data_IF_716142184306
#
_entry.id   IF_716142184306
#
_cell.length_a   1.000
_cell.length_b   1.000
_cell.length_c   1.000
_cell.angle_alpha   90.00
_cell.angle_beta   90.00
_cell.angle_gamma   90.00
#
_symmetry.space_group_name_H-M   'P 1'
#
loop_
_entity.id
_entity.type
_entity.pdbx_description
1 polymer ?
#
# COMPACT_ATOMS: atom_id res chain seq x y z
N UNK A 1 7.38 -28.24 0.59
CA UNK A 1 7.84 -28.36 -0.56
C UNK A 1 9.22 -29.16 -0.31
N UNK A 2 9.46 -30.58 -0.80
CA UNK A 2 10.43 -31.31 -0.38
C UNK A 2 11.74 -30.23 -0.65
N UNK A 3 12.81 -31.05 0.18
CA UNK A 3 14.01 -30.12 0.24
C UNK A 3 13.88 -28.58 0.88
N UNK A 4 13.21 -27.80 1.12
CA UNK A 4 12.74 -26.91 2.17
C UNK A 4 13.01 -26.97 3.72
N UNK A 5 14.18 -26.60 4.48
CA UNK A 5 13.91 -27.21 5.46
C UNK A 5 13.35 -26.34 6.35
N UNK A 6 13.34 -24.29 5.94
CA UNK A 6 12.83 -23.20 6.98
C UNK A 6 12.55 -22.65 5.98
N UNK A 7 10.91 -21.63 6.29
CA UNK A 7 10.89 -20.64 5.36
C UNK A 7 10.73 -19.36 6.33
N UNK A 8 11.63 -18.38 6.01
CA UNK A 8 11.02 -17.26 6.99
C UNK A 8 10.17 -16.17 6.09
N UNK A 9 9.11 -15.84 7.02
CA UNK A 9 7.91 -14.97 6.23
C UNK A 9 8.54 -13.78 6.50
N UNK A 10 7.53 -12.60 5.65
CA UNK A 10 8.05 -11.40 6.34
C UNK A 10 6.86 -10.35 5.59
N UNK A 11 6.05 -10.91 4.55
CA UNK A 11 5.16 -10.00 3.71
C UNK A 11 3.74 -9.87 4.63
N UNK A 12 3.21 -10.96 5.34
CA UNK A 12 2.46 -11.20 6.14
C UNK A 12 2.28 -9.90 7.32
N UNK A 13 3.29 -9.79 7.90
CA UNK A 13 4.00 -9.12 9.07
C UNK A 13 3.15 -10.03 10.11
N UNK A 14 2.87 -11.28 10.73
CA UNK A 14 2.33 -12.20 11.25
C UNK A 14 3.91 -12.06 12.16
N UNK A 15 3.33 -12.51 13.84
CA UNK A 15 4.44 -12.83 14.57
C UNK A 15 4.17 -14.59 14.75
N UNK A 16 5.35 -15.71 14.23
CA UNK A 16 5.12 -16.73 14.37
C UNK A 16 6.36 -16.93 15.66
N UNK A 17 6.27 -16.96 16.98
CA UNK A 17 7.06 -16.60 18.19
C UNK A 17 8.08 -17.62 17.98
N UNK A 18 7.41 -19.29 18.14
CA UNK A 18 8.29 -20.42 18.00
C UNK A 18 8.37 -21.04 16.92
N UNK A 19 7.94 -20.41 15.90
CA UNK A 19 7.70 -21.20 14.45
C UNK A 19 6.55 -22.48 14.77
N UNK A 20 6.36 -22.74 13.39
CA UNK A 20 5.41 -23.68 13.13
C UNK A 20 6.14 -24.52 12.26
N UNK A 21 5.93 -25.82 12.49
CA UNK A 21 6.47 -26.94 11.31
C UNK A 21 5.19 -27.41 10.65
N UNK A 22 5.49 -27.48 9.30
CA UNK A 22 4.64 -28.04 8.10
C UNK A 22 5.30 -29.63 7.65
N UNK A 23 5.03 -30.01 8.32
CA UNK A 23 5.85 -31.66 7.83
C UNK A 23 7.47 -31.64 8.48
N UNK A 24 7.99 -31.42 7.62
CA UNK A 24 9.69 -31.64 8.20
C UNK A 24 9.60 -30.07 8.07
N UNK A 25 9.28 -28.99 7.42
CA UNK A 25 9.37 -27.52 7.00
C UNK A 25 9.26 -26.91 8.15
N UNK A 26 10.27 -26.05 8.69
CA UNK A 26 9.64 -24.92 10.15
C UNK A 26 9.45 -23.63 9.31
N UNK A 27 8.23 -22.98 9.90
CA UNK A 27 8.07 -21.78 9.20
C UNK A 27 7.87 -20.71 10.52
N UNK A 28 8.48 -19.94 10.09
CA UNK A 28 8.95 -18.67 11.02
C UNK A 28 8.70 -17.02 10.52
N UNK A 29 7.92 -16.09 11.58
CA UNK A 29 8.13 -14.59 11.31
C UNK A 29 8.51 -14.00 12.29
N UNK A 30 8.98 -13.00 12.31
CA UNK A 30 9.09 -11.77 13.11
C UNK A 30 8.65 -10.05 13.24
N UNK A 31 7.33 -10.57 13.01
CA UNK A 31 6.42 -9.48 12.58
C UNK A 31 6.93 -8.69 11.38
N UNK A 32 7.02 -7.51 12.10
CA UNK A 32 6.95 -5.87 11.05
C UNK A 32 8.25 -5.39 12.20
N UNK A 33 8.56 -3.85 10.88
CA UNK A 33 9.08 -2.54 11.86
C UNK A 33 10.60 -2.84 12.97
N UNK A 34 10.39 -3.98 12.96
CA UNK A 34 11.73 -4.80 13.28
C UNK A 34 11.31 -4.79 15.14
N UNK A 35 10.16 -4.40 15.70
CA UNK A 35 9.23 -5.33 17.34
C UNK A 35 10.43 -6.32 17.36
N UNK A 36 10.42 -7.00 16.42
CA UNK A 36 10.95 -8.70 17.26
C UNK A 36 12.22 -8.73 15.81
N UNK A 37 13.47 -9.86 16.94
CA UNK A 37 14.50 -10.51 16.22
C UNK A 37 14.14 -11.48 16.04
N UNK A 38 13.87 -12.46 15.13
CA UNK A 38 13.81 -13.61 14.95
C UNK A 38 15.30 -14.86 14.92
N UNK A 39 15.71 -15.98 15.50
CA UNK A 39 16.28 -16.73 15.59
C UNK A 39 15.66 -18.19 14.64
N UNK A 40 16.54 -18.93 14.18
CA UNK A 40 16.53 -20.08 13.77
C UNK A 40 17.70 -20.56 14.05
N UNK A 41 17.59 -21.94 14.98
CA UNK A 41 18.58 -22.98 15.05
C UNK A 41 17.97 -24.27 14.46
N UNK A 42 19.39 -24.56 13.29
CA UNK A 42 19.17 -26.10 13.22
C UNK A 42 20.52 -26.75 13.36
N UNK A 43 20.14 -27.81 14.21
CA UNK A 43 21.18 -28.76 14.46
C UNK A 43 21.48 -30.01 13.23
N UNK A 44 22.88 -29.80 13.35
CA UNK A 44 23.04 -31.21 11.82
C UNK A 44 23.75 -32.25 12.79
N UNK A 45 23.46 -32.99 12.11
CA UNK A 45 24.34 -34.78 12.90
C UNK A 45 26.04 -34.90 11.89
N UNK A 46 26.48 -35.76 12.02
CA UNK A 46 28.06 -36.29 11.67
C UNK A 46 28.18 -36.31 10.00
N UNK A 47 27.13 -36.33 9.69
CA UNK A 47 26.85 -36.46 8.08
C UNK A 47 25.92 -35.29 7.42
N UNK A 48 25.41 -34.26 8.19
CA UNK A 48 25.29 -32.93 7.80
C UNK A 48 23.50 -32.99 7.49
N UNK A 49 23.40 -33.72 7.85
CA UNK A 49 21.54 -34.13 7.96
C UNK A 49 20.89 -33.03 9.23
N UNK A 50 19.93 -32.51 9.30
CA UNK A 50 19.46 -31.74 9.87
C UNK A 50 18.30 -32.49 10.39
N UNK A 51 19.43 -32.89 12.16
CA UNK A 51 18.18 -33.41 13.09
C UNK A 51 17.25 -32.60 14.04
N UNK A 52 17.44 -31.40 14.05
CA UNK A 52 16.24 -30.29 14.75
C UNK A 52 16.40 -29.29 14.22
N UNK A 53 15.27 -28.44 14.12
CA UNK A 53 14.56 -27.11 13.85
C UNK A 53 13.87 -26.50 14.87
N UNK A 54 14.43 -25.59 15.40
CA UNK A 54 14.01 -24.50 16.31
C UNK A 54 13.89 -22.96 15.63
N UNK A 55 12.89 -22.40 16.28
CA UNK A 55 12.66 -20.97 16.39
C UNK A 55 12.35 -20.16 17.47
N UNK A 56 13.03 -18.81 17.10
CA UNK A 56 13.04 -18.52 18.98
C UNK A 56 13.12 -16.62 18.35
N UNK A 57 12.12 -16.08 19.11
CA UNK A 57 11.74 -14.50 18.37
C UNK A 57 11.99 -13.66 20.28
N UNK A 58 12.63 -12.77 19.67
CA UNK A 58 13.12 -11.69 20.37
C UNK A 58 12.36 -10.13 20.74
N UNK A 59 11.97 -9.42 21.48
CA UNK A 59 11.15 -7.77 21.33
C UNK A 59 12.63 -7.32 21.68
N UNK A 60 12.48 -6.52 20.41
CA UNK A 60 13.98 -5.49 20.53
C UNK A 60 13.60 -4.78 21.48
N UNK A 61 12.97 -4.25 21.86
CA UNK A 61 12.77 -2.86 22.82
C UNK A 61 13.22 -3.33 24.06
N UNK A 62 13.24 -4.64 24.29
CA UNK A 62 14.13 -5.48 25.71
C UNK A 62 15.26 -6.17 25.26
N UNK A 63 15.89 -5.71 24.55
CA UNK A 63 17.64 -5.77 24.02
C UNK A 63 18.22 -4.97 24.48
N UNK A 64 19.39 -5.13 25.11
CA UNK A 64 20.37 -4.35 25.09
C UNK A 64 20.83 -3.00 23.53
N UNK A 65 20.62 -2.48 23.24
CA UNK A 65 21.41 -2.25 22.17
C UNK A 65 22.84 -2.60 22.10
N UNK A 66 23.44 -3.24 21.20
CA UNK A 66 24.33 -3.51 20.48
C UNK A 66 25.15 -1.98 20.30
N UNK A 67 26.65 -1.96 20.50
CA UNK A 67 26.82 -0.64 19.98
C UNK A 67 27.40 -0.35 18.55
N UNK A 68 26.19 -0.80 18.09
CA UNK A 68 26.44 -0.10 16.17
C UNK A 68 26.13 1.50 16.55
N UNK A 69 27.41 2.05 15.65
CA UNK A 69 27.14 3.78 16.04
C UNK A 69 26.05 4.42 15.09
N UNK A 70 25.18 5.11 16.04
CA UNK A 70 23.47 5.55 15.18
C UNK A 70 23.81 6.32 14.15
N UNK A 71 25.50 6.98 14.03
CA UNK A 71 25.81 7.52 13.39
C UNK A 71 25.75 7.44 11.82
N UNK A 72 26.39 6.27 11.76
CA UNK A 72 26.96 6.10 10.37
C UNK A 72 25.00 5.76 9.72
N UNK A 73 24.51 4.62 10.48
CA UNK A 73 23.24 4.52 9.57
C UNK A 73 22.45 6.11 9.37
N UNK A 74 22.26 6.78 10.46
CA UNK A 74 21.91 8.13 10.27
C UNK A 74 22.31 9.12 9.00
N UNK A 75 23.41 9.01 8.94
CA UNK A 75 24.65 9.58 8.05
C UNK A 75 23.99 8.99 6.52
N UNK A 76 23.81 7.90 6.25
CA UNK A 76 23.13 7.30 4.79
C UNK A 76 22.06 7.50 4.84
N UNK A 77 20.88 7.70 6.05
CA UNK A 77 19.64 7.96 5.90
C UNK A 77 19.16 9.41 5.47
N UNK A 78 20.41 10.48 6.02
CA UNK A 78 19.97 12.04 5.69
C UNK A 78 21.09 12.38 4.31
N UNK A 79 21.90 11.46 3.75
CA UNK A 79 22.27 11.52 2.48
C UNK A 79 21.31 11.15 1.85
N UNK A 80 20.64 10.16 1.60
CA UNK A 80 19.66 9.56 0.77
C UNK A 80 18.19 10.40 0.99
N UNK A 81 17.94 11.19 2.03
CA UNK A 81 16.85 12.07 2.02
C UNK A 81 16.97 13.44 1.00
N UNK A 82 18.72 14.24 1.52
CA UNK A 82 19.04 15.02 0.68
C UNK A 82 19.06 14.71 -0.99
N UNK A 83 19.37 13.82 -1.28
CA UNK A 83 19.60 13.28 -2.40
C UNK A 83 17.40 13.76 -3.17
N UNK A 84 16.90 13.16 -2.33
CA UNK A 84 15.58 12.73 -3.01
C UNK A 84 14.70 14.59 -2.66
N UNK A 85 15.13 15.13 -1.69
CA UNK A 85 14.96 16.56 -1.55
C UNK A 85 15.52 17.27 -2.80
N UNK A 86 16.43 17.33 -3.29
CA UNK A 86 17.40 17.96 -4.09
C UNK A 86 16.37 17.98 -5.44
N UNK A 87 15.38 17.33 -6.34
CA UNK A 87 14.75 17.06 -7.40
C UNK A 87 13.52 17.68 -6.85
N UNK A 88 13.39 19.21 -6.72
CA UNK A 88 11.39 19.68 -6.93
C UNK A 88 11.04 19.11 -7.80
N UNK A 89 9.80 18.75 -7.46
CA UNK A 89 8.61 18.22 -8.34
C UNK A 89 7.30 19.46 -8.90
N UNK A 90 7.17 20.11 -7.84
CA UNK A 90 6.14 21.36 -8.05
C UNK A 90 6.37 22.27 -7.07
N UNK A 91 5.59 23.59 -7.08
CA UNK A 91 5.45 24.57 -6.10
C UNK A 91 3.83 25.01 -5.95
N UNK A 92 3.36 24.61 -4.76
CA UNK A 92 2.17 24.74 -4.31
C UNK A 92 1.90 26.03 -3.45
N UNK A 93 0.51 26.90 -3.90
CA UNK A 93 0.59 27.69 -3.51
C UNK A 93 -0.57 27.48 -1.70
N UNK A 94 -1.34 26.57 -1.90
CA UNK A 94 -1.36 25.94 -0.58
C UNK A 94 -1.63 24.36 -0.27
N UNK A 95 -1.61 23.98 0.48
CA UNK A 95 -1.37 22.36 1.45
C UNK A 95 -3.01 22.09 -0.03
N UNK A 96 -2.26 20.77 -0.12
CA UNK A 96 -3.55 19.69 -0.63
C UNK A 96 -4.11 18.58 0.27
N UNK A 97 -4.62 19.01 1.00
CA UNK A 97 -5.54 18.03 1.83
C UNK A 97 -5.83 16.79 1.42
N UNK A 98 -5.86 15.83 2.82
CA UNK A 98 -6.52 14.22 2.13
C UNK A 98 -7.20 14.44 3.04
N UNK A 99 -8.77 13.83 2.52
CA UNK A 99 -9.67 13.23 3.46
C UNK A 99 -10.37 11.79 3.19
N UNK A 100 -10.55 11.18 3.78
CA UNK A 100 -10.22 9.37 4.18
C UNK A 100 -11.77 9.39 3.69
N UNK A 101 -12.70 9.73 4.15
CA UNK A 101 -14.58 9.87 4.11
C UNK A 101 -15.25 10.58 3.18
N UNK A 102 -13.99 11.75 2.27
CA UNK A 102 -14.95 12.31 0.85
C UNK A 102 -13.91 12.99 0.19
N UNK A 103 -14.60 13.69 -0.90
CA UNK A 103 -13.67 14.71 -1.78
C UNK A 103 -12.51 14.85 -1.38
N UNK A 104 -11.59 15.45 -1.88
CA UNK A 104 -10.32 16.22 -1.31
C UNK A 104 -9.56 16.62 -2.48
N UNK A 105 -9.18 17.75 -2.19
CA UNK A 105 -7.90 18.15 -3.51
C UNK A 105 -6.52 16.96 -4.01
N UNK A 106 -6.27 16.63 -2.58
CA UNK A 106 -5.65 15.47 -3.15
C UNK A 106 -5.86 14.02 -3.66
N UNK A 107 -6.98 14.31 -3.75
CA UNK A 107 -7.77 12.43 -3.88
C UNK A 107 -8.16 13.18 -6.11
N UNK A 108 -8.38 14.24 -5.51
CA UNK A 108 -8.94 14.70 -7.34
C UNK A 108 -7.05 15.20 -8.26
N UNK A 109 -6.69 15.39 -7.47
CA UNK A 109 -5.15 15.71 -7.90
C UNK A 109 -4.84 14.10 -8.62
N UNK A 110 -4.85 13.36 -7.73
CA UNK A 110 -4.27 11.61 -7.94
C UNK A 110 -5.09 11.47 -9.38
N UNK A 111 -6.67 11.73 -9.11
CA UNK A 111 -7.53 11.05 -9.95
C UNK A 111 -7.40 12.09 -11.22
N UNK A 112 -6.78 12.75 -11.46
CA UNK A 112 -5.92 13.67 -12.71
C UNK A 112 -5.25 13.59 -13.11
N UNK A 113 -4.41 13.05 -12.35
CA UNK A 113 -2.85 12.44 -13.12
C UNK A 113 -2.82 10.95 -13.18
N UNK A 114 -3.80 9.89 -12.45
CA UNK A 114 -3.50 8.78 -13.49
C UNK A 114 -4.67 9.29 -14.57
N UNK A 115 -5.71 9.44 -14.82
CA UNK A 115 -6.59 9.86 -15.91
C UNK A 115 -5.16 10.56 -17.13
N UNK A 116 -4.62 11.12 -17.02
CA UNK A 116 -3.32 12.13 -17.75
C UNK A 116 -2.44 10.58 -18.23
N UNK A 117 -1.73 10.28 -16.90
CA UNK A 117 -0.96 9.22 -17.07
C UNK A 117 -0.98 7.81 -18.20
N UNK A 118 -2.21 7.93 -17.59
CA UNK A 118 -3.17 6.79 -18.40
C UNK A 118 -3.29 6.92 -19.83
N UNK A 119 -3.85 8.18 -20.39
CA UNK A 119 -4.40 8.75 -21.52
C UNK A 119 -5.64 8.10 -21.48
N UNK A 120 -6.80 8.41 -20.39
CA UNK A 120 -7.70 7.91 -20.55
C UNK A 120 -8.86 8.53 -19.83
N UNK A 121 -10.18 8.86 -20.48
CA UNK A 121 -10.84 10.05 -20.16
C UNK A 121 -11.58 10.16 -18.90
N UNK A 122 -11.17 8.84 -18.16
CA UNK A 122 -12.52 8.38 -16.69
C UNK A 122 -10.79 7.87 -15.67
N UNK A 123 -11.24 8.00 -14.36
CA UNK A 123 -10.27 7.35 -13.41
C UNK A 123 -11.19 6.67 -12.11
N UNK A 124 -10.25 5.79 -11.28
CA UNK A 124 -11.00 5.64 -10.36
C UNK A 124 -9.92 5.12 -9.65
N UNK A 125 -9.65 6.27 -7.75
CA UNK A 125 -8.76 6.22 -6.67
C UNK A 125 -9.38 6.16 -5.89
N UNK A 126 -8.68 5.16 -4.83
CA UNK A 126 -9.23 5.41 -3.41
C UNK A 126 -8.27 6.40 -2.43
N UNK A 127 -8.96 6.93 -1.88
CA UNK A 127 -8.38 7.96 -0.95
C UNK A 127 -7.38 7.66 -0.04
N UNK A 128 -7.57 6.14 0.77
CA UNK A 128 -6.64 5.89 1.12
C UNK A 128 -5.17 5.28 1.13
N UNK A 129 -4.87 5.61 -0.38
CA UNK A 129 -3.88 5.10 -1.49
C UNK A 129 -2.62 6.51 -0.48
N UNK A 130 -3.37 7.60 -0.38
CA UNK A 130 -2.26 9.15 0.32
C UNK A 130 -2.11 8.89 1.03
N UNK A 131 -0.94 8.95 2.27
CA UNK A 131 -0.97 9.07 3.46
C UNK A 131 -0.34 10.13 4.55
N UNK A 132 -0.04 11.31 3.71
CA UNK A 132 0.10 12.75 3.76
C UNK A 132 -0.25 13.28 3.13
N UNK A 133 -0.44 15.21 3.49
CA UNK A 133 -1.02 15.73 2.64
C UNK A 133 0.51 16.48 1.72
N UNK A 134 0.20 16.91 1.21
CA UNK A 134 1.18 17.95 0.12
C UNK A 134 0.88 19.34 0.00
N UNK A 135 2.36 20.03 0.74
CA UNK A 135 2.90 21.62 0.14
C UNK A 135 2.26 22.09 1.49
N UNK A 136 1.90 23.52 2.14
CA UNK A 136 2.34 24.26 0.87
C UNK A 136 3.66 24.62 0.11
N UNK A 137 4.12 24.76 -0.25
CA UNK A 137 5.66 25.52 -0.48
C UNK A 137 6.28 24.74 -2.05
N UNK A 138 7.33 24.48 -1.78
CA UNK A 138 8.29 23.42 -3.13
C UNK A 138 7.64 22.03 -2.32
N UNK A 139 7.49 21.09 -3.11
CA UNK A 139 6.98 19.61 -3.28
C UNK A 139 8.27 19.25 -3.91
N UNK A 140 8.86 18.12 -3.25
CA UNK A 140 10.67 17.48 -3.44
C UNK A 140 10.05 15.86 -3.78
N UNK A 141 10.57 15.48 -4.58
CA UNK A 141 10.51 13.61 -4.57
C UNK A 141 10.63 12.94 -3.49
N UNK A 142 10.84 13.35 -2.00
CA UNK A 142 10.86 13.29 -0.71
C UNK A 142 9.34 13.29 -0.14
N UNK A 143 8.93 14.81 -0.36
CA UNK A 143 7.34 14.48 -0.45
C UNK A 143 5.86 13.78 -0.89
N UNK A 144 6.93 13.33 -2.30
CA UNK A 144 6.07 12.43 -2.99
C UNK A 144 5.87 11.12 -2.34
N UNK A 145 6.87 10.65 -2.39
CA UNK A 145 7.31 9.11 -2.04
C UNK A 145 6.79 8.85 -0.37
N UNK A 146 6.45 10.17 0.61
CA UNK A 146 5.73 10.47 1.87
C UNK A 146 4.43 10.24 1.78
N UNK A 147 3.94 10.49 0.77
CA UNK A 147 2.19 11.29 0.56
C UNK A 147 2.28 9.71 -0.27
N UNK A 148 2.35 9.21 -1.45
CA UNK A 148 2.25 8.30 -1.80
C UNK A 148 2.78 6.92 -1.84
N UNK A 149 3.96 6.36 -1.49
CA UNK A 149 4.99 5.53 -1.52
C UNK A 149 4.67 3.96 -2.20
N UNK A 150 3.89 4.53 -3.01
CA UNK A 150 3.45 2.75 -3.21
C UNK A 150 3.92 2.62 -4.91
N UNK A 151 4.74 1.82 -5.15
CA UNK A 151 5.32 1.51 -6.57
C UNK A 151 4.01 0.39 -7.19
N UNK A 152 2.93 1.35 -7.56
CA UNK A 152 1.98 0.40 -8.11
C UNK A 152 1.92 0.79 -9.66
N UNK A 153 1.16 -0.04 -10.39
CA UNK A 153 1.33 0.02 -11.95
C UNK A 153 -0.37 0.78 -12.31
N UNK A 154 -0.51 1.41 -13.09
CA UNK A 154 -1.39 1.89 -13.56
C UNK A 154 -2.16 0.83 -14.04
N UNK A 155 -3.37 0.57 -14.51
CA UNK A 155 -4.37 -0.28 -15.10
C UNK A 155 -5.53 0.21 -16.16
N UNK A 156 -5.07 0.20 -17.35
CA UNK A 156 -6.44 0.64 -18.39
C UNK A 156 -6.85 -0.12 -18.79
N UNK A 157 -7.88 -0.39 -18.63
CA UNK A 157 -9.34 -1.27 -18.84
C UNK A 157 -10.43 -0.80 -20.00
N UNK A 158 -10.85 -1.52 -20.83
CA UNK A 158 -11.84 -1.63 -21.66
C UNK A 158 -12.91 -2.26 -21.05
N UNK A 159 -14.37 -1.73 -20.60
CA UNK A 159 -15.18 -2.37 -20.20
C UNK A 159 -17.01 -1.67 -21.29
N UNK A 160 -17.70 -2.73 -21.41
CA UNK A 160 -18.82 -2.36 -22.03
C UNK A 160 -19.57 -1.50 -20.52
N UNK A 161 -20.52 -0.86 -21.12
CA UNK A 161 -21.08 -0.03 -20.28
C UNK A 161 -21.93 -0.75 -18.77
N UNK A 162 -22.26 -2.11 -19.40
CA UNK A 162 -23.02 -2.95 -19.31
C UNK A 162 -21.59 -3.56 -17.83
N UNK A 163 -20.62 -3.53 -18.12
CA UNK A 163 -19.45 -4.05 -17.16
C UNK A 163 -19.18 -2.91 -15.99
N UNK A 164 -18.74 -1.81 -16.88
CA UNK A 164 -19.17 -0.92 -16.02
C UNK A 164 -20.07 -0.30 -14.88
N UNK A 165 -20.98 -0.13 -15.10
CA UNK A 165 -22.36 -0.22 -14.62
C UNK A 165 -21.93 -1.24 -13.43
N UNK A 166 -21.82 -2.22 -13.71
CA UNK A 166 -22.16 -3.26 -12.60
C UNK A 166 -20.90 -3.01 -11.32
N UNK A 167 -19.42 -2.80 -12.22
CA UNK A 167 -18.45 -2.48 -11.40
C UNK A 167 -18.39 -1.61 -10.59
N UNK A 168 -19.36 -0.17 -10.64
CA UNK A 168 -19.51 0.92 -10.18
C UNK A 168 -20.30 0.71 -8.83
N UNK A 169 -21.93 -0.14 -9.30
CA UNK A 169 -22.32 -0.52 -8.35
C UNK A 169 -22.07 -1.41 -7.42
N UNK A 170 -21.18 -2.14 -7.56
CA UNK A 170 -20.59 -2.82 -6.74
C UNK A 170 -19.85 -2.06 -5.83
N UNK A 171 -18.73 -1.05 -5.71
CA UNK A 171 -18.25 -0.07 -5.43
C UNK A 171 -18.96 0.37 -4.40
N UNK A 172 -19.86 1.08 -5.15
CA UNK A 172 -21.14 1.99 -4.19
C UNK A 172 -21.87 1.33 -3.84
N UNK A 173 -22.51 0.38 -3.92
CA UNK A 173 -22.91 -1.08 -2.77
C UNK A 173 -22.02 -0.78 -1.65
N UNK A 174 -20.60 -1.19 -1.39
CA UNK A 174 -19.77 -1.60 -0.42
C UNK A 174 -19.12 0.21 0.04
N UNK A 175 -19.20 0.74 -0.40
CA UNK A 175 -18.53 2.32 -0.46
C UNK A 175 -18.76 2.81 1.11
N UNK A 176 -19.69 2.64 1.92
CA UNK A 176 -19.92 2.85 3.65
C UNK A 176 -18.72 1.99 4.06
N UNK A 177 -18.75 0.36 4.32
CA UNK A 177 -18.13 0.06 4.63
C UNK A 177 -16.78 0.06 3.81
N UNK A 178 -16.38 0.28 3.19
CA UNK A 178 -14.67 0.26 2.57
C UNK A 178 -14.39 1.56 3.20
N UNK A 179 -15.22 2.61 2.99
CA UNK A 179 -14.45 4.18 3.37
C UNK A 179 -14.17 4.23 4.91
N UNK A 180 -14.32 3.24 5.62
CA UNK A 180 -14.19 2.29 6.99
C UNK A 180 -12.98 1.91 7.49
N UNK A 181 -12.96 0.83 6.59
CA UNK A 181 -12.12 -0.03 6.43
C UNK A 181 -11.17 -0.49 6.69
N UNK A 182 -10.76 -0.37 7.61
CA UNK A 182 -9.19 -0.46 8.46
C UNK A 182 -8.31 -1.93 7.50
N UNK A 183 -7.28 -1.79 6.74
CA UNK A 183 -6.20 -2.80 6.57
C UNK A 183 -5.52 -3.08 7.42
N UNK A 184 -5.58 -4.24 7.86
CA UNK A 184 -4.78 -4.67 9.00
C UNK A 184 -3.27 -5.10 8.31
N UNK A 185 -2.38 -5.38 9.05
CA UNK A 185 -1.11 -5.68 8.32
C UNK A 185 -0.39 -4.90 7.03
N UNK A 186 -1.18 -3.97 6.59
CA UNK A 186 -1.37 -3.19 4.97
C UNK A 186 -0.91 -1.87 5.77
N UNK A 187 -0.03 -1.30 6.83
CA UNK A 187 0.48 -0.16 7.41
C UNK A 187 1.11 0.68 5.97
N UNK A 188 2.09 0.27 5.19
CA UNK A 188 2.82 0.84 4.30
C UNK A 188 1.09 1.30 3.18
N UNK A 189 0.29 0.79 2.79
CA UNK A 189 -0.66 0.92 1.37
C UNK A 189 -1.84 1.85 2.30
N UNK A 190 -1.36 2.54 3.67
CA UNK A 190 -2.14 3.41 4.20
C UNK A 190 -2.89 2.31 5.52
N UNK A 191 -3.32 2.96 6.52
CA UNK A 191 -4.02 2.61 7.32
C UNK A 191 -5.80 2.46 6.88
N UNK A 192 -6.26 3.14 6.32
CA UNK A 192 -7.83 2.84 6.09
C UNK A 192 -8.10 2.84 4.40
N UNK A 193 -8.96 1.90 3.99
CA UNK A 193 -8.96 1.94 2.26
C UNK A 193 -9.67 3.37 1.57
N UNK A 194 -10.59 3.60 2.74
CA UNK A 194 -10.93 5.38 2.52
C UNK A 194 -12.31 5.60 1.23
N UNK A 195 -12.63 6.48 1.04
CA UNK A 195 -13.72 6.88 0.18
C UNK A 195 -12.78 6.75 -1.43
N UNK A 196 -14.09 6.32 -2.38
CA UNK A 196 -13.27 5.91 -3.88
C UNK A 196 -14.25 7.44 -4.75
N UNK A 197 -13.42 7.51 -5.14
CA UNK A 197 -13.09 8.98 -6.27
C UNK A 197 -13.34 8.48 -7.60
N UNK A 198 -13.92 9.30 -8.22
CA UNK A 198 -14.58 9.29 -9.46
C UNK A 198 -14.00 10.26 -10.35
N UNK A 199 -13.19 10.59 -11.82
CA UNK A 199 -13.01 11.40 -12.48
C UNK A 199 -14.00 11.07 -14.15
N UNK A 200 -14.29 11.72 -14.50
CA UNK A 200 -15.34 11.72 -15.76
C UNK A 200 -16.26 10.57 -15.67
N UNK A 201 -16.61 10.15 -14.04
CA UNK A 201 -17.59 9.21 -13.90
C UNK A 201 -18.63 9.94 -12.68
N UNK A 202 -19.93 9.80 -13.07
CA UNK A 202 -20.73 10.00 -11.95
C UNK A 202 -21.86 9.56 -11.25
N UNK A 203 -22.56 9.17 -10.25
CA UNK A 203 -23.53 7.96 -9.99
C UNK A 203 -24.61 8.67 -9.39
N UNK A 204 -26.04 8.67 -9.31
CA UNK A 204 -27.01 8.41 -9.07
C UNK A 204 -26.92 7.71 -8.11
N UNK A 205 -26.97 7.28 -7.06
CA UNK A 205 -27.54 6.39 -6.14
C UNK A 205 -28.97 5.82 -6.12
N UNK A 206 -29.70 6.56 -5.72
CA UNK A 206 -31.15 6.97 -5.55
C UNK A 206 -31.65 6.04 -7.08
N UNK A 207 -31.36 6.65 -7.54
CA UNK A 207 -32.28 6.26 -9.84
C UNK A 207 -31.21 5.05 -10.04
N UNK A 208 -29.96 4.24 -9.17
CA UNK A 208 -28.85 3.70 -9.39
C UNK A 208 -28.39 3.96 -11.33
N UNK A 209 -28.23 4.91 -11.15
CA UNK A 209 -27.78 5.35 -12.74
C UNK A 209 -26.35 5.84 -12.44
N UNK A 210 -25.37 5.31 -13.33
CA UNK A 210 -23.79 5.86 -13.87
C UNK A 210 -24.07 6.94 -15.06
N UNK A 211 -23.50 7.58 -14.86
CA UNK A 211 -22.92 8.79 -16.38
C UNK A 211 -21.59 8.47 -16.00
N UNK A 212 -21.29 8.88 -17.54
CA UNK A 212 -20.09 8.97 -18.26
C UNK A 212 -19.98 10.36 -19.22
N UNK A 213 -18.93 11.32 -18.36
CA UNK A 213 -19.20 12.88 -18.47
C UNK A 213 -20.45 12.89 -18.33
N UNK A 214 -21.61 12.84 -17.76
CA UNK A 214 -22.97 13.57 -17.66
C UNK A 214 -23.80 12.72 -18.82
N UNK A 215 -23.50 12.08 -19.32
CA UNK A 215 -24.23 11.24 -20.25
C UNK A 215 -24.48 9.48 -19.79
N UNK A 216 -25.42 8.61 -19.48
CA UNK A 216 -26.12 8.09 -19.13
C UNK A 216 -24.97 6.89 -19.81
N UNK A 217 -25.07 5.82 -19.39
CA UNK A 217 -23.97 4.32 -20.12
C UNK A 217 -24.73 3.91 -21.00
N UNK A 218 -24.44 3.69 -22.49
CA UNK A 218 -24.63 2.72 -23.34
C UNK A 218 -24.13 1.26 -23.07
N UNK A 219 -25.16 0.11 -23.12
CA UNK A 219 -24.84 -1.05 -22.36
C UNK A 219 -23.90 -1.68 -23.27
N UNK A 220 -23.62 -1.38 -24.32
CA UNK A 220 -22.77 -2.44 -25.32
C UNK A 220 -21.99 -1.26 -25.90
N UNK A 221 -21.85 -0.11 -25.69
CA UNK A 221 -20.45 0.86 -25.65
C UNK A 221 -19.44 0.60 -25.01
N UNK A 222 -18.12 0.48 -25.68
CA UNK A 222 -16.75 0.51 -24.90
C UNK A 222 -16.51 1.89 -24.18
N UNK A 223 -15.78 1.44 -22.64
CA UNK A 223 -15.65 2.94 -22.28
C UNK A 223 -14.17 2.32 -21.43
N UNK A 224 -12.81 3.38 -21.74
CA UNK A 224 -11.44 2.68 -21.32
C UNK A 224 -11.59 4.30 -20.57
#
# INVERSE_FOLDING_TARGET
CPGVECVIGGHTHHLLADGELHGTTLLTAAEKYGHYVGKVTLTLDDQHQIITRQAETFKTELMQAAAADPREIQGYESKGIALLKQHQVARLPKQLSIKYDGPSPLLDLGLEALADGAQVDAAILKAGLFLMPLGPGVVTQADLLTCLPHPMHLLKVTLSGKELWRLIMEMEKNRMFLRHFHMIGMSFRGKIFGDIGYRGISVNREKRVVLWHGKPLVPEQQYT
#
